data_IF_586724250832
#
_entry.id   IF_586724250832
#
_cell.length_a   1.000
_cell.length_b   1.000
_cell.length_c   1.000
_cell.angle_alpha   90.00
_cell.angle_beta   90.00
_cell.angle_gamma   90.00
#
_symmetry.space_group_name_H-M   'P 1'
#
loop_
_entity.id
_entity.type
_entity.pdbx_description
1 polymer ?
#
# COMPACT_ATOMS: atom_id res chain seq x y z
N UNK A 1 53.60 -18.65 -31.76
CA UNK A 1 52.63 -18.63 -30.83
C UNK A 1 52.45 -17.21 -30.02
N UNK A 2 51.37 -16.54 -30.52
CA UNK A 2 50.13 -16.30 -29.76
C UNK A 2 50.07 -15.78 -28.41
N UNK A 3 49.40 -14.82 -28.23
CA UNK A 3 47.93 -14.47 -29.20
C UNK A 3 47.76 -12.59 -28.36
N UNK A 4 46.83 -12.02 -29.07
CA UNK A 4 46.25 -10.66 -29.13
C UNK A 4 45.73 -10.62 -27.97
N UNK A 5 45.85 -9.33 -27.29
CA UNK A 5 44.77 -8.90 -26.19
C UNK A 5 45.11 -7.36 -25.90
N UNK A 6 44.51 -6.76 -27.00
CA UNK A 6 43.31 -6.18 -26.84
C UNK A 6 43.53 -5.06 -25.32
N UNK A 7 43.49 -4.10 -25.58
CA UNK A 7 42.52 -3.14 -24.84
C UNK A 7 41.41 -3.08 -24.35
N UNK A 8 41.66 -2.75 -22.80
CA UNK A 8 40.35 -2.52 -22.25
C UNK A 8 40.73 -1.50 -20.76
N UNK A 9 40.59 -0.43 -20.68
CA UNK A 9 40.43 0.74 -19.47
C UNK A 9 38.85 -0.07 -19.30
N UNK A 10 38.20 -0.91 -17.95
CA UNK A 10 37.54 -1.95 -18.47
C UNK A 10 36.50 -0.99 -16.85
N UNK A 11 35.99 0.05 -16.61
CA UNK A 11 35.61 0.66 -16.17
C UNK A 11 35.76 1.58 -14.48
N UNK A 12 36.20 1.99 -14.46
CA UNK A 12 36.09 3.16 -13.52
C UNK A 12 34.96 4.15 -13.77
N UNK A 13 34.47 3.81 -14.43
CA UNK A 13 33.14 4.82 -14.96
C UNK A 13 31.99 4.70 -14.13
N UNK A 14 31.52 5.93 -13.29
CA UNK A 14 29.92 6.22 -12.67
C UNK A 14 29.16 5.12 -12.02
N UNK A 15 29.64 4.63 -11.02
CA UNK A 15 28.65 4.31 -10.26
C UNK A 15 27.61 5.14 -9.88
N UNK A 16 26.48 4.90 -11.00
CA UNK A 16 25.18 5.51 -10.70
C UNK A 16 24.68 5.05 -9.51
N UNK A 17 24.51 5.71 -8.30
CA UNK A 17 24.05 5.44 -7.14
C UNK A 17 22.67 5.49 -7.79
N UNK A 18 21.97 4.67 -8.12
CA UNK A 18 20.29 4.06 -8.81
C UNK A 18 20.05 4.02 -7.20
N UNK A 19 18.89 5.37 -6.68
CA UNK A 19 18.17 6.21 -5.49
C UNK A 19 17.09 5.21 -5.62
N UNK A 20 16.92 4.37 -4.92
CA UNK A 20 15.64 3.05 -4.61
C UNK A 20 14.99 4.17 -3.96
N UNK A 21 13.58 4.15 -4.12
CA UNK A 21 12.10 4.42 -3.15
C UNK A 21 11.79 3.36 -2.87
N UNK A 22 11.08 3.55 -1.48
CA UNK A 22 10.32 2.74 -0.56
C UNK A 22 8.57 3.12 -1.35
N UNK A 23 8.05 2.32 -0.68
CA UNK A 23 6.33 2.60 -1.29
C UNK A 23 6.06 4.64 -0.41
N UNK A 24 6.56 4.35 0.86
CA UNK A 24 6.26 5.46 1.92
C UNK A 24 7.29 6.79 0.92
N UNK A 25 8.09 6.49 0.51
CA UNK A 25 9.40 7.64 -0.46
C UNK A 25 8.71 7.99 -1.54
N UNK A 26 8.21 7.10 -2.35
CA UNK A 26 6.99 7.17 -3.24
C UNK A 26 5.87 7.97 -3.33
N UNK A 27 4.96 7.72 -2.52
CA UNK A 27 4.12 8.68 -2.14
C UNK A 27 3.86 9.83 -1.67
N UNK A 28 5.41 10.13 -0.96
CA UNK A 28 5.14 11.54 -0.51
C UNK A 28 5.65 12.38 -1.50
N UNK A 29 6.84 11.29 -2.55
CA UNK A 29 7.20 12.53 -3.70
C UNK A 29 6.03 12.68 -4.87
N UNK A 30 4.73 11.68 -5.25
CA UNK A 30 4.34 11.96 -5.79
C UNK A 30 2.68 12.61 -5.33
N UNK A 31 3.11 13.10 -3.95
CA UNK A 31 1.70 13.69 -3.49
C UNK A 31 0.12 12.48 -3.00
N UNK A 32 0.97 11.16 -2.96
CA UNK A 32 -0.68 10.52 -2.66
C UNK A 32 -0.18 9.39 -1.59
N UNK A 33 -1.50 9.03 -1.21
CA UNK A 33 -0.94 8.03 0.13
C UNK A 33 -0.61 6.78 0.23
N UNK A 34 0.17 6.40 0.98
CA UNK A 34 0.73 5.48 0.86
C UNK A 34 -0.03 4.26 0.32
N UNK A 35 -1.13 4.09 0.61
CA UNK A 35 -2.36 2.52 -0.35
C UNK A 35 -2.42 2.87 -1.02
N UNK A 36 -2.13 4.23 -1.92
CA UNK A 36 -2.27 4.01 -3.20
C UNK A 36 -0.90 3.51 -3.93
N UNK A 37 0.16 3.50 -3.49
CA UNK A 37 1.51 2.79 -3.89
C UNK A 37 1.52 1.50 -4.01
N UNK A 38 1.43 1.02 -2.52
CA UNK A 38 0.82 -0.50 -2.35
C UNK A 38 -0.04 -0.99 -3.49
N UNK A 39 -1.19 -0.21 -3.58
CA UNK A 39 -2.20 -0.64 -4.55
C UNK A 39 -1.61 -0.78 -6.19
N UNK A 40 -1.25 0.10 -6.19
CA UNK A 40 -0.18 -0.04 -7.53
C UNK A 40 0.88 -1.22 -7.75
N UNK A 41 1.29 -1.34 -6.98
CA UNK A 41 2.25 -2.82 -6.60
C UNK A 41 1.50 -4.07 -6.73
N UNK A 42 0.88 -3.91 -6.19
CA UNK A 42 -0.15 -5.24 -5.74
C UNK A 42 -0.86 -5.63 -7.18
N UNK A 43 -0.88 -4.76 -7.96
CA UNK A 43 -1.83 -4.67 -9.25
C UNK A 43 -1.03 -5.19 -10.33
N UNK A 44 0.75 -4.57 -9.99
CA UNK A 44 1.60 -4.61 -10.74
C UNK A 44 1.73 -3.66 -11.69
N UNK A 45 0.79 -2.11 -11.56
CA UNK A 45 1.39 -1.18 -12.30
C UNK A 45 3.00 -0.44 -12.28
N UNK A 46 2.75 -0.52 -10.28
CA UNK A 46 4.21 -0.17 -10.16
C UNK A 46 5.08 -1.86 -9.94
N UNK A 47 6.21 -2.04 -10.07
CA UNK A 47 7.25 -2.77 -10.07
C UNK A 47 8.01 -2.73 -9.41
N UNK A 48 8.40 -3.52 -7.98
CA UNK A 48 9.80 -3.07 -7.63
C UNK A 48 11.02 -3.70 -7.90
N UNK A 49 12.25 -2.93 -8.06
CA UNK A 49 13.09 -3.26 -8.99
C UNK A 49 14.20 -4.45 -7.29
N UNK A 50 13.72 -4.22 -5.90
CA UNK A 50 14.10 -5.19 -4.55
C UNK A 50 13.24 -5.39 -3.79
N UNK A 51 12.99 -6.47 -3.18
CA UNK A 51 11.80 -6.40 -1.97
C UNK A 51 13.36 -7.30 -0.81
N UNK A 52 13.59 -6.41 0.10
CA UNK A 52 13.93 -6.78 1.17
C UNK A 52 13.49 -6.94 2.35
N UNK A 53 12.94 -7.77 3.32
CA UNK A 53 12.70 -8.24 4.55
C UNK A 53 11.31 -7.88 4.27
N UNK A 54 10.46 -8.32 3.05
CA UNK A 54 9.19 -8.11 2.47
C UNK A 54 9.17 -5.93 2.25
N UNK A 55 9.77 -5.50 2.22
CA UNK A 55 9.62 -4.03 2.27
C UNK A 55 10.63 -4.12 0.55
N UNK A 56 9.36 -3.47 -0.02
CA UNK A 56 9.67 -3.08 -1.84
C UNK A 56 10.52 -1.72 -2.24
N UNK A 57 11.43 -1.60 -3.01
CA UNK A 57 12.38 -0.95 -3.45
C UNK A 57 11.98 -0.47 -4.81
N UNK A 58 11.91 0.37 -5.12
CA UNK A 58 11.50 0.92 -6.64
C UNK A 58 12.52 2.33 -7.16
N UNK A 59 12.48 1.75 -8.52
CA UNK A 59 14.18 2.82 -9.57
C UNK A 59 12.98 4.12 -9.57
N UNK A 60 14.07 4.93 -10.29
CA UNK A 60 13.50 6.20 -10.70
C UNK A 60 12.67 6.26 -11.87
N UNK A 61 12.29 5.21 -12.69
CA UNK A 61 11.62 4.88 -13.72
C UNK A 61 10.04 4.69 -13.27
N UNK A 62 9.89 3.68 -11.82
CA UNK A 62 8.62 3.75 -10.97
C UNK A 62 8.07 5.04 -11.01
N UNK A 63 8.84 6.31 -10.65
CA UNK A 63 8.57 7.54 -10.10
C UNK A 63 7.72 7.82 -10.95
N UNK A 64 7.97 7.89 -12.54
CA UNK A 64 7.64 8.79 -13.32
C UNK A 64 5.85 8.28 -13.54
N UNK A 65 5.75 6.85 -13.60
CA UNK A 65 5.04 5.94 -13.61
C UNK A 65 4.00 6.76 -12.38
N UNK A 66 4.25 6.30 -11.40
CA UNK A 66 3.88 6.93 -10.16
C UNK A 66 3.13 8.50 -9.99
N UNK A 67 3.85 9.00 -10.55
CA UNK A 67 3.44 11.06 -10.76
C UNK A 67 2.36 10.66 -11.62
N UNK A 68 2.56 9.91 -13.29
CA UNK A 68 0.97 10.08 -14.40
C UNK A 68 -0.12 8.96 -13.42
N UNK A 69 0.48 8.59 -12.98
CA UNK A 69 -1.21 8.13 -11.34
C UNK A 69 -1.13 8.75 -10.60
N UNK A 70 -0.78 9.46 -9.58
CA UNK A 70 -0.99 10.89 -9.17
C UNK A 70 -1.89 11.85 -9.88
N UNK A 71 -1.04 11.88 -11.17
CA UNK A 71 -1.61 13.39 -11.72
C UNK A 71 -3.08 12.91 -11.89
N UNK A 72 -3.99 11.77 -12.45
CA UNK A 72 -5.42 11.26 -12.67
C UNK A 72 -5.73 11.58 -11.31
N UNK A 73 -5.54 10.77 -9.80
CA UNK A 73 -6.04 10.93 -8.60
C UNK A 73 -6.04 12.71 -8.60
N UNK A 74 -5.30 13.61 -8.37
CA UNK A 74 -5.40 14.83 -8.33
C UNK A 74 -6.42 15.45 -9.03
N UNK A 75 -6.58 15.22 -10.52
CA UNK A 75 -7.47 15.39 -11.37
C UNK A 75 -9.11 15.14 -10.89
N UNK A 76 -8.82 14.01 -9.79
CA UNK A 76 -10.34 13.99 -9.31
C UNK A 76 -11.05 12.44 -10.05
N UNK A 77 -10.23 11.60 -10.51
CA UNK A 77 -10.04 10.39 -10.71
C UNK A 77 -10.22 9.45 -9.38
N UNK A 78 -11.05 8.65 -9.46
CA UNK A 78 -11.16 7.20 -8.54
C UNK A 78 -9.86 6.19 -9.10
N UNK A 79 -10.00 5.60 -7.44
CA UNK A 79 -8.46 4.62 -8.04
C UNK A 79 -8.91 3.21 -8.91
N UNK A 80 -10.21 3.25 -8.64
CA UNK A 80 -11.60 2.20 -9.49
C UNK A 80 -11.34 2.88 -10.81
N UNK A 81 -11.17 4.15 -11.56
CA UNK A 81 -11.40 4.54 -12.59
C UNK A 81 -10.29 4.58 -13.25
N UNK A 82 -9.38 4.78 -12.48
CA UNK A 82 -8.14 4.82 -12.96
C UNK A 82 -7.71 3.06 -13.59
N UNK A 83 -7.56 1.91 -12.57
CA UNK A 83 -7.69 0.88 -12.86
C UNK A 83 -8.06 0.12 -14.23
N UNK A 84 -9.34 0.26 -14.25
CA UNK A 84 -10.30 0.36 -15.97
C UNK A 84 -9.90 0.80 -16.56
N UNK A 85 -9.45 2.10 -17.05
CA UNK A 85 -8.85 2.89 -18.01
C UNK A 85 -7.33 2.27 -18.33
N UNK A 86 -6.95 1.88 -17.00
CA UNK A 86 -5.16 1.14 -17.66
C UNK A 86 -5.58 -0.35 -18.32
N UNK A 87 -6.58 -1.19 -17.72
CA UNK A 87 -6.85 -2.28 -18.18
C UNK A 87 -7.33 -2.06 -19.62
N UNK A 88 -7.88 -0.96 -20.05
CA UNK A 88 -8.72 -0.83 -21.64
C UNK A 88 -7.23 -0.11 -22.43
N UNK A 89 -6.68 0.47 -22.29
CA UNK A 89 -5.00 0.90 -22.71
C UNK A 89 -4.07 -0.40 -22.78
N UNK A 90 -4.14 -1.05 -21.84
CA UNK A 90 -3.25 -2.65 -21.90
C UNK A 90 -3.71 -3.62 -22.77
N UNK A 91 -4.99 -3.57 -23.42
CA UNK A 91 -5.94 -4.27 -24.26
C UNK A 91 -5.28 -3.61 -25.63
N UNK A 92 -5.38 -2.71 -25.91
CA UNK A 92 -5.06 -1.71 -27.36
C UNK A 92 -3.20 -1.90 -27.41
N UNK A 93 -2.49 -2.13 -26.28
CA UNK A 93 -1.24 -2.58 -26.17
C UNK A 93 -0.77 -4.03 -25.74
N UNK A 94 -1.05 -4.88 -27.04
CA UNK A 94 -0.36 -6.02 -26.56
C UNK A 94 1.03 -6.17 -26.35
N UNK A 95 1.76 -5.46 -26.68
CA UNK A 95 3.42 -5.43 -26.95
C UNK A 95 3.57 -4.69 -25.42
N UNK A 96 2.81 -4.46 -24.93
CA UNK A 96 3.35 -3.63 -23.80
C UNK A 96 2.83 -3.36 -22.31
N UNK A 97 3.19 -4.33 -21.88
CA UNK A 97 2.36 -5.16 -20.64
C UNK A 97 2.16 -3.87 -19.42
N UNK A 98 2.93 -2.97 -19.57
CA UNK A 98 3.06 -2.01 -19.01
C UNK A 98 2.37 -0.23 -19.57
N UNK A 99 0.96 -0.29 -19.24
CA UNK A 99 0.21 1.42 -19.90
C UNK A 99 1.40 2.46 -19.89
N UNK A 100 1.02 2.70 -18.59
CA UNK A 100 2.02 4.06 -17.98
C UNK A 100 3.74 4.01 -18.27
N UNK A 101 4.13 3.08 -18.30
CA UNK A 101 5.58 3.20 -18.79
C UNK A 101 5.71 2.96 -20.05
N UNK A 102 4.79 3.12 -21.08
CA UNK A 102 4.89 2.82 -22.29
C UNK A 102 5.20 5.05 -22.20
N UNK A 103 6.13 5.52 -23.41
CA UNK A 103 6.03 6.69 -24.25
C UNK A 103 4.94 7.55 -24.40
N UNK A 104 4.23 6.49 -25.81
CA UNK A 104 3.21 6.51 -26.17
C UNK A 104 1.88 7.33 -25.55
N UNK A 105 1.74 6.60 -23.99
CA UNK A 105 0.55 6.70 -23.07
C UNK A 105 0.68 8.28 -22.53
N UNK A 106 -0.02 9.03 -22.83
CA UNK A 106 -0.50 10.67 -22.40
C UNK A 106 -1.37 10.74 -21.34
N UNK A 107 -1.08 11.63 -20.48
CA UNK A 107 -1.72 11.40 -18.85
C UNK A 107 -2.06 13.07 -19.50
N UNK A 108 -3.73 13.57 -19.44
CA UNK A 108 -3.22 15.05 -19.32
C UNK A 108 -5.28 15.40 -18.60
N UNK A 109 -5.10 15.96 -17.96
CA UNK A 109 -6.54 16.38 -16.37
C UNK A 109 -6.89 14.97 -16.17
N UNK A 110 -7.73 14.28 -16.36
CA UNK A 110 -8.66 13.26 -15.73
C UNK A 110 -8.89 12.44 -17.23
N UNK A 111 -7.77 12.40 -18.46
CA UNK A 111 -8.13 11.88 -19.28
C UNK A 111 -6.45 11.08 -19.92
N UNK A 112 -6.78 9.83 -20.33
CA UNK A 112 -5.34 9.14 -20.83
C UNK A 112 -5.68 9.11 -22.32
N UNK A 113 -4.48 9.24 -22.57
CA UNK A 113 -4.42 8.84 -24.38
C UNK A 113 -3.48 7.98 -24.95
N UNK A 114 -3.81 7.41 -26.20
CA UNK A 114 -2.25 6.77 -26.51
C UNK A 114 -1.78 7.81 -27.83
N UNK A 115 -0.47 8.02 -27.77
CA UNK A 115 -0.35 8.38 -29.06
C UNK A 115 0.00 7.21 -30.10
N UNK A 116 -0.77 7.55 -31.16
CA UNK A 116 -0.14 6.68 -32.43
C UNK A 116 -0.31 7.50 -33.67
N UNK A 117 1.77 7.73 -33.63
CA UNK A 117 1.84 8.57 -34.85
C UNK A 117 2.14 10.06 -34.12
N UNK A 118 1.40 10.66 -35.06
CA UNK A 118 0.77 12.13 -35.14
C UNK A 118 -0.63 12.65 -33.88
N UNK A 119 -1.53 11.62 -34.14
CA UNK A 119 -2.80 11.22 -33.54
C UNK A 119 -2.63 10.88 -32.14
N UNK A 120 -3.70 11.76 -31.05
CA UNK A 120 -3.87 10.94 -30.60
C UNK A 120 -4.77 10.38 -29.97
N UNK A 121 -5.29 9.12 -29.42
CA UNK A 121 -6.50 8.54 -29.69
C UNK A 121 -6.62 7.70 -27.57
N UNK A 122 -8.58 7.71 -27.55
CA UNK A 122 -8.92 7.52 -26.14
C UNK A 122 -8.98 6.11 -25.88
N UNK A 123 -8.63 5.60 -24.56
CA UNK A 123 -8.50 4.57 -24.29
C UNK A 123 -9.54 3.34 -24.92
N UNK A 124 -10.87 4.11 -25.30
CA UNK A 124 -12.06 3.40 -26.18
C UNK A 124 -11.46 2.79 -28.11
N UNK A 125 -10.42 3.53 -28.21
CA UNK A 125 -9.43 3.18 -29.21
C UNK A 125 -10.23 4.42 -30.75
N UNK A 126 -11.20 5.68 -29.79
CA UNK A 126 -11.35 6.48 -30.78
C UNK A 126 -10.49 7.55 -30.93
N UNK A 127 -10.03 8.09 -32.31
CA UNK A 127 -9.10 8.85 -32.45
C UNK A 127 -9.45 10.61 -31.92
N UNK A 128 -8.93 11.27 -31.37
CA UNK A 128 -8.94 12.57 -30.87
C UNK A 128 -8.72 13.65 -32.34
N UNK A 129 -10.25 14.07 -32.43
CA UNK A 129 -9.72 14.79 -33.74
C UNK A 129 -9.35 16.59 -32.92
N UNK A 130 -8.42 17.26 -33.62
CA UNK A 130 -8.21 18.50 -32.52
C UNK A 130 -9.10 19.72 -33.41
N UNK A 131 -9.91 20.00 -32.61
CA UNK A 131 -11.18 21.01 -33.43
C UNK A 131 -10.99 22.28 -32.06
N UNK A 132 -10.49 23.23 -32.60
CA UNK A 132 -10.32 24.19 -31.77
C UNK A 132 -11.83 25.07 -30.86
N UNK A 133 -11.07 24.84 -29.59
CA UNK A 133 -12.63 25.25 -28.37
C UNK A 133 -13.44 26.44 -28.77
N UNK A 134 -14.12 25.92 -29.01
CA UNK A 134 -15.49 27.06 -29.24
C UNK A 134 -17.02 26.44 -29.72
N UNK A 135 -17.03 25.07 -29.05
CA UNK A 135 -18.30 24.72 -28.63
C UNK A 135 -18.87 23.20 -28.23
N UNK A 136 -19.34 23.10 -27.17
CA UNK A 136 -20.58 22.44 -26.82
C UNK A 136 -20.59 22.03 -25.31
N UNK A 137 -21.14 22.79 -25.22
CA UNK A 137 -22.18 22.47 -23.74
C UNK A 137 -22.76 21.78 -23.92
N UNK A 138 -22.80 20.94 -22.61
CA UNK A 138 -24.08 19.81 -22.52
C UNK A 138 -24.11 18.64 -23.39
N UNK A 139 -23.86 17.35 -22.80
CA UNK A 139 -25.11 16.39 -22.87
C UNK A 139 -24.31 15.50 -21.57
N UNK A 140 -25.33 15.23 -20.61
CA UNK A 140 -25.13 13.71 -19.44
C UNK A 140 -26.29 12.88 -20.48
N UNK A 141 -24.91 11.85 -21.06
CA UNK A 141 -25.53 10.62 -21.37
C UNK A 141 -24.51 9.65 -21.51
N UNK A 142 -24.58 8.77 -21.09
CA UNK A 142 -23.22 7.63 -21.55
C UNK A 142 -24.29 6.77 -22.30
N UNK A 143 -23.34 6.23 -23.54
CA UNK A 143 -24.50 5.51 -24.36
C UNK A 143 -24.08 4.19 -23.35
N UNK A 144 -25.00 3.54 -23.76
CA UNK A 144 -25.92 1.96 -23.24
C UNK A 144 -25.44 1.56 -24.27
N UNK A 145 -24.42 0.34 -23.35
CA UNK A 145 -23.72 -0.73 -24.69
C UNK A 145 -24.20 -1.98 -24.49
N UNK A 146 -25.67 -2.37 -24.43
CA UNK A 146 -25.87 -4.08 -24.94
C UNK A 146 -24.80 -4.85 -25.27
N UNK A 147 -24.15 -5.63 -24.34
CA UNK A 147 -23.25 -6.77 -24.79
C UNK A 147 -24.03 -8.18 -25.16
N UNK A 148 -24.13 -8.38 -26.24
CA UNK A 148 -24.42 -10.13 -26.55
C UNK A 148 -23.67 -11.27 -26.65
N UNK A 149 -23.32 -12.09 -26.02
CA UNK A 149 -22.73 -13.46 -26.49
C UNK A 149 -20.98 -13.47 -26.10
N UNK A 150 -20.61 -14.33 -25.41
CA UNK A 150 -20.51 -15.87 -25.99
C UNK A 150 -20.45 -17.06 -24.98
N UNK A 151 -21.07 -17.93 -24.33
CA UNK A 151 -21.07 -18.49 -23.20
C UNK A 151 -19.76 -19.94 -23.59
N UNK A 152 -18.68 -19.69 -22.49
CA UNK A 152 -18.09 -20.81 -22.17
C UNK A 152 -18.51 -21.62 -20.96
N UNK A 153 -18.90 -23.15 -21.07
CA UNK A 153 -19.34 -23.74 -20.07
C UNK A 153 -17.68 -24.18 -19.01
N UNK A 154 -17.63 -23.67 -18.42
CA UNK A 154 -16.43 -24.45 -17.33
C UNK A 154 -16.95 -25.23 -16.81
N UNK A 155 -16.60 -26.72 -17.11
CA UNK A 155 -17.37 -28.11 -16.26
C UNK A 155 -16.83 -27.98 -14.88
N UNK A 156 -17.76 -28.61 -14.43
CA UNK A 156 -17.78 -28.98 -12.79
C UNK A 156 -16.59 -28.85 -12.24
N UNK A 157 -16.64 -27.51 -11.32
CA UNK A 157 -15.25 -27.06 -10.63
C UNK A 157 -16.13 -27.41 -8.99
N UNK A 158 -15.51 -28.32 -8.30
CA UNK A 158 -16.12 -28.40 -6.91
C UNK A 158 -16.32 -27.24 -6.31
N UNK A 159 -17.42 -27.92 -4.95
CA UNK A 159 -17.79 -26.60 -4.13
C UNK A 159 -16.59 -25.63 -3.73
N UNK A 160 -15.82 -25.96 -3.63
CA UNK A 160 -14.18 -25.76 -3.11
C UNK A 160 -13.70 -24.58 -3.75
N UNK A 161 -13.77 -24.42 -5.05
CA UNK A 161 -13.50 -23.84 -6.12
C UNK A 161 -13.98 -22.62 -6.07
N UNK A 162 -15.48 -22.51 -5.96
CA UNK A 162 -16.35 -21.74 -6.24
C UNK A 162 -16.05 -20.46 -4.50
N UNK A 163 -16.27 -21.50 -3.65
CA UNK A 163 -16.14 -20.67 -2.25
C UNK A 163 -14.36 -19.87 -1.88
N UNK A 164 -13.87 -20.17 -2.67
CA UNK A 164 -12.11 -20.03 -2.60
C UNK A 164 -12.21 -18.44 -3.34
N UNK A 165 -12.91 -19.00 -4.55
CA UNK A 165 -13.23 -17.19 -5.70
C UNK A 165 -14.40 -16.22 -4.86
N UNK A 166 -14.94 -16.49 -3.94
CA UNK A 166 -16.03 -15.75 -3.23
C UNK A 166 -15.50 -15.13 -1.96
N UNK A 167 -14.14 -16.02 -1.46
CA UNK A 167 -13.51 -15.29 -0.65
C UNK A 167 -12.66 -14.48 -1.12
N UNK A 168 -12.00 -14.89 -2.27
CA UNK A 168 -11.18 -13.43 -2.85
C UNK A 168 -11.64 -12.64 -3.36
N UNK A 169 -13.26 -12.52 -3.58
CA UNK A 169 -13.93 -10.97 -4.22
C UNK A 169 -14.55 -10.57 -3.06
N UNK A 170 -14.74 -11.52 -1.87
CA UNK A 170 -14.81 -10.59 -0.58
C UNK A 170 -13.74 -9.90 0.03
N UNK A 171 -12.65 -10.40 0.04
CA UNK A 171 -11.33 -9.91 0.69
C UNK A 171 -11.02 -8.80 -0.48
N UNK A 172 -10.78 -8.75 -1.47
CA UNK A 172 -10.64 -7.41 -2.42
C UNK A 172 -11.41 -6.32 -2.27
N UNK A 173 -13.08 -6.87 -2.07
CA UNK A 173 -14.16 -5.54 -1.68
C UNK A 173 -14.23 -5.27 -0.07
N UNK A 174 -13.26 -5.74 0.73
CA UNK A 174 -12.95 -5.15 2.10
C UNK A 174 -11.78 -4.35 1.67
N UNK A 175 -11.08 -4.42 1.23
CA UNK A 175 -9.60 -3.99 1.02
C UNK A 175 -10.50 -2.10 0.06
N UNK A 176 -10.80 -2.77 -1.10
CA UNK A 176 -11.36 -1.50 -1.43
C UNK A 176 -12.14 -0.41 -0.54
N UNK A 177 -13.23 -1.17 0.35
CA UNK A 177 -13.75 -0.16 1.02
C UNK A 177 -12.74 0.64 2.01
N UNK A 178 -11.88 -0.14 2.61
CA UNK A 178 -10.71 0.53 3.34
C UNK A 178 -9.96 1.46 2.47
N UNK A 179 -9.60 1.19 1.31
CA UNK A 179 -9.09 2.32 0.72
C UNK A 179 -9.93 3.86 0.38
N UNK A 180 -11.41 3.36 0.14
CA UNK A 180 -12.17 4.48 0.13
C UNK A 180 -12.65 5.33 1.58
N UNK A 181 -12.00 4.82 2.83
CA UNK A 181 -12.13 5.18 4.39
C UNK A 181 -13.62 4.99 4.64
N UNK A 182 -14.31 4.19 3.71
CA UNK A 182 -15.61 3.58 4.07
C UNK A 182 -15.80 2.28 5.23
N UNK A 183 -15.27 2.57 6.59
CA UNK A 183 -14.81 1.58 7.32
C UNK A 183 -15.99 0.89 7.66
N UNK A 184 -17.10 1.12 8.10
CA UNK A 184 -18.45 0.25 8.22
C UNK A 184 -18.38 -0.54 7.41
N UNK A 185 -18.17 -0.22 5.99
CA UNK A 185 -18.76 -1.36 5.14
C UNK A 185 -17.69 -2.20 4.88
N UNK A 186 -16.43 -2.20 4.95
CA UNK A 186 -15.09 -3.08 4.85
C UNK A 186 -15.54 -3.74 6.58
N UNK A 187 -15.53 -3.36 7.69
CA UNK A 187 -15.82 -4.19 8.67
C UNK A 187 -17.08 -5.44 8.15
N UNK A 188 -18.10 -4.92 7.59
CA UNK A 188 -18.56 -5.67 7.29
C UNK A 188 -18.45 -6.79 6.25
N UNK A 189 -17.37 -6.55 5.37
CA UNK A 189 -16.79 -6.76 4.12
C UNK A 189 -15.78 -8.45 5.36
N UNK A 190 -15.04 -7.77 6.00
CA UNK A 190 -14.60 -8.84 6.59
C UNK A 190 -15.36 -9.76 7.57
N UNK A 191 -16.41 -9.07 8.30
CA UNK A 191 -17.35 -10.37 9.22
C UNK A 191 -17.70 -11.28 8.10
N UNK A 192 -18.43 -10.76 7.07
CA UNK A 192 -18.78 -11.60 5.73
C UNK A 192 -17.35 -12.74 5.68
N UNK A 193 -16.27 -12.30 5.29
CA UNK A 193 -15.25 -13.02 5.36
C UNK A 193 -15.04 -14.00 6.16
N UNK A 194 -15.28 -13.80 7.46
CA UNK A 194 -14.70 -14.72 8.70
C UNK A 194 -15.78 -15.79 8.98
N UNK A 195 -17.14 -15.45 8.07
CA UNK A 195 -18.25 -16.33 7.71
C UNK A 195 -18.19 -17.47 6.65
N UNK A 196 -17.21 -16.98 5.78
CA UNK A 196 -17.03 -17.73 4.59
C UNK A 196 -15.85 -18.59 4.70
N UNK A 197 -14.78 -17.76 5.21
CA UNK A 197 -13.43 -18.57 5.11
C UNK A 197 -13.60 -19.29 6.22
N UNK A 198 -13.79 -19.01 7.60
CA UNK A 198 -13.45 -19.56 9.19
C UNK A 198 -12.58 -18.44 9.54
N UNK A 199 -12.48 -18.59 10.78
CA UNK A 199 -11.53 -17.75 11.77
C UNK A 199 -10.04 -17.79 11.20
N UNK A 200 -9.60 -16.73 11.04
CA UNK A 200 -8.15 -16.84 10.66
C UNK A 200 -7.56 -15.16 10.93
N UNK A 201 -6.36 -15.66 11.34
CA UNK A 201 -5.52 -14.52 12.27
C UNK A 201 -5.48 -12.89 10.98
N UNK A 202 -5.56 -13.29 10.23
CA UNK A 202 -5.24 -12.24 9.22
C UNK A 202 -6.47 -11.60 8.92
N UNK A 203 -7.90 -12.10 9.35
CA UNK A 203 -8.99 -11.44 8.70
C UNK A 203 -9.27 -10.67 10.19
N UNK A 204 -9.13 -11.52 11.03
CA UNK A 204 -9.58 -11.04 12.34
C UNK A 204 -8.46 -9.81 12.46
N UNK A 205 -6.97 -9.74 12.33
CA UNK A 205 -6.13 -8.37 12.12
C UNK A 205 -7.06 -7.43 11.41
N UNK A 206 -7.29 -7.75 10.56
CA UNK A 206 -7.69 -6.72 9.19
C UNK A 206 -8.79 -6.42 10.16
N UNK A 207 -9.69 -6.56 10.53
CA UNK A 207 -11.09 -6.29 10.85
C UNK A 207 -11.06 -5.29 12.39
N UNK A 208 -9.38 -6.05 12.82
CA UNK A 208 -9.69 -4.87 14.42
C UNK A 208 -9.09 -3.67 14.06
N UNK A 209 -7.97 -3.77 12.88
CA UNK A 209 -7.42 -2.18 12.03
C UNK A 209 -8.90 -1.30 11.89
N UNK A 210 -9.42 -1.57 11.15
CA UNK A 210 -11.03 -0.96 10.68
C UNK A 210 -11.65 -0.71 11.69
N UNK A 211 -12.09 -1.55 12.60
CA UNK A 211 -12.67 -0.85 14.32
C UNK A 211 -11.76 0.13 14.55
N UNK A 212 -10.46 0.12 15.06
CA UNK A 212 -9.72 0.90 15.43
C UNK A 212 -9.69 2.24 14.53
N UNK A 213 -9.71 2.37 13.37
CA UNK A 213 -9.93 3.66 12.77
C UNK A 213 -11.50 4.09 13.00
N UNK A 214 -12.23 2.96 13.07
CA UNK A 214 -13.39 3.45 13.45
C UNK A 214 -14.08 4.40 14.48
N UNK A 215 -12.67 4.33 15.86
CA UNK A 215 -12.41 4.85 17.14
C UNK A 215 -13.41 3.27 17.68
N UNK A 216 -13.99 2.57 17.40
CA UNK A 216 -14.73 1.29 18.03
C UNK A 216 -13.32 0.31 18.61
N UNK A 217 -12.94 1.03 19.39
CA UNK A 217 -11.75 0.28 20.84
C UNK A 217 -11.62 -0.61 21.02
N UNK A 218 -12.78 -0.94 21.75
CA UNK A 218 -13.69 -1.92 22.42
C UNK A 218 -13.51 -3.34 21.56
N UNK A 219 -14.43 -3.09 20.25
CA UNK A 219 -14.34 -4.30 19.29
C UNK A 219 -12.68 -4.64 18.48
N UNK A 220 -12.18 -3.65 18.23
CA UNK A 220 -10.71 -3.72 18.00
C UNK A 220 -10.29 -4.40 18.69
N UNK A 221 -10.17 -4.17 20.06
CA UNK A 221 -9.53 -5.32 20.85
C UNK A 221 -9.81 -6.52 21.16
N UNK A 222 -11.31 -7.07 20.95
CA UNK A 222 -11.88 -8.31 20.97
C UNK A 222 -11.35 -8.97 19.77
N UNK A 223 -10.87 -8.45 18.65
CA UNK A 223 -10.53 -8.45 17.21
C UNK A 223 -8.98 -8.77 17.37
N UNK A 224 -8.46 -8.24 17.92
CA UNK A 224 -6.76 -8.28 18.05
C UNK A 224 -6.52 -9.49 19.00
N UNK A 225 -6.87 -9.81 19.83
CA UNK A 225 -7.23 -11.14 20.89
C UNK A 225 -7.90 -12.43 19.91
N UNK A 226 -8.71 -12.23 19.48
CA UNK A 226 -9.13 -13.59 18.39
C UNK A 226 -7.66 -13.78 17.20
N UNK A 227 -7.21 -12.58 17.00
CA UNK A 227 -5.78 -13.30 15.79
C UNK A 227 -4.43 -14.03 16.93
N UNK A 228 -5.12 -13.44 17.74
CA UNK A 228 -3.76 -14.26 19.18
C UNK A 228 -4.17 -14.94 19.57
N UNK A 229 -5.17 -15.09 19.77
CA UNK A 229 -5.65 -17.12 20.23
C UNK A 229 -5.48 -17.67 18.84
N UNK A 230 -5.79 -17.69 17.96
CA UNK A 230 -5.01 -18.47 16.21
C UNK A 230 -3.76 -18.74 16.46
N UNK A 231 -3.18 -17.39 16.25
CA UNK A 231 -1.61 -17.25 15.98
C UNK A 231 -1.13 -16.33 17.31
N UNK A 232 -0.34 -17.06 18.05
CA UNK A 232 0.26 -16.50 19.58
C UNK A 232 1.33 -15.55 19.23
N UNK A 233 1.89 -15.83 17.25
CA UNK A 233 3.37 -15.48 17.00
C UNK A 233 3.33 -14.44 16.00
N UNK A 234 2.01 -14.01 16.18
CA UNK A 234 1.15 -12.49 15.78
C UNK A 234 1.68 -11.43 15.84
N UNK A 235 3.29 -10.73 15.69
CA UNK A 235 3.81 -9.41 16.66
C UNK A 235 2.95 -8.06 15.61
N UNK A 236 2.29 -8.06 14.68
CA UNK A 236 1.67 -7.00 14.22
C UNK A 236 0.48 -6.98 15.07
N UNK A 237 -0.12 -7.74 15.54
CA UNK A 237 -1.60 -7.88 16.11
C UNK A 237 -1.32 -7.00 17.35
N UNK A 238 -0.42 -8.24 18.40
CA UNK A 238 0.39 -7.71 19.78
C UNK A 238 0.76 -6.59 19.92
N UNK A 239 1.42 -5.87 18.71
CA UNK A 239 1.84 -4.57 19.11
C UNK A 239 0.53 -3.61 18.67
N UNK A 240 -0.35 -3.98 17.83
CA UNK A 240 -1.51 -3.16 17.73
C UNK A 240 -2.55 -3.14 18.31
N UNK A 241 -2.37 -4.47 19.49
CA UNK A 241 -3.28 -4.85 20.72
C UNK A 241 -2.91 -3.47 22.02
N UNK A 242 -1.04 -3.52 21.72
CA UNK A 242 -0.88 -2.87 22.99
C UNK A 242 -0.79 -1.10 22.69
N UNK A 243 -1.08 -0.97 21.34
CA UNK A 243 -1.83 0.23 20.83
C UNK A 243 -2.79 1.00 21.79
N UNK A 244 -4.14 0.00 21.24
CA UNK A 244 -5.54 -0.18 22.03
C UNK A 244 -5.39 0.25 23.52
N UNK A 245 -4.42 -0.48 24.15
CA UNK A 245 -4.43 -0.73 25.73
C UNK A 245 -3.73 0.76 25.79
N UNK A 246 -2.58 1.05 25.49
CA UNK A 246 -2.33 2.31 25.55
C UNK A 246 -3.33 3.85 25.87
N UNK A 247 -3.95 3.68 24.67
CA UNK A 247 -5.22 4.88 24.38
C UNK A 247 -6.30 4.48 25.17
N UNK A 248 -6.74 3.49 25.54
CA UNK A 248 -8.06 2.96 26.70
C UNK A 248 -7.27 2.86 28.32
N UNK A 249 -5.74 4.06 28.26
CA UNK A 249 -5.44 4.06 29.70
C UNK A 249 -4.68 2.85 30.50
N UNK A 250 -5.12 1.44 30.09
CA UNK A 250 -4.19 0.40 30.60
C UNK A 250 -2.99 -0.19 30.39
N UNK A 251 -1.83 1.13 30.89
CA UNK A 251 -0.66 1.40 30.47
C UNK A 251 0.36 0.25 30.85
N UNK A 252 0.05 -0.07 31.89
CA UNK A 252 1.02 -1.26 32.46
C UNK A 252 0.36 -2.21 31.80
N UNK A 253 -0.46 -2.96 31.75
CA UNK A 253 -1.08 -3.78 30.50
C UNK A 253 -0.41 -3.93 29.09
N UNK A 254 -0.49 -2.39 28.25
CA UNK A 254 0.35 -1.65 27.37
C UNK A 254 1.62 -2.27 26.70
N UNK A 255 2.15 -1.61 28.12
CA UNK A 255 3.74 -2.30 28.33
C UNK A 255 4.07 -3.69 28.29
N UNK A 256 3.22 -4.59 29.17
CA UNK A 256 3.81 -5.60 28.90
C UNK A 256 3.06 -6.87 27.51
N UNK A 257 2.22 -6.05 27.44
CA UNK A 257 1.87 -7.05 26.13
C UNK A 257 3.18 -6.53 25.02
N UNK A 258 3.56 -5.11 24.54
CA UNK A 258 4.52 -4.62 23.88
C UNK A 258 6.00 -4.93 24.22
N UNK A 259 6.32 -5.62 25.34
CA UNK A 259 7.16 -6.41 26.17
C UNK A 259 7.28 -8.09 25.23
N UNK A 260 5.67 -8.32 25.47
CA UNK A 260 5.66 -10.14 24.73
C UNK A 260 5.82 -9.65 23.22
N UNK A 261 5.71 -8.80 22.70
CA UNK A 261 6.00 -8.66 21.34
C UNK A 261 7.32 -8.63 21.09
N UNK A 262 8.31 -8.34 21.47
CA UNK A 262 9.80 -8.45 21.78
C UNK A 262 10.35 -9.70 22.06
N UNK A 263 9.35 -10.79 22.65
CA UNK A 263 10.22 -11.87 22.87
C UNK A 263 9.77 -12.66 21.26
N UNK A 264 9.13 -12.22 20.66
CA UNK A 264 8.96 -13.03 19.19
C UNK A 264 10.32 -12.08 18.09
N UNK A 265 9.90 -10.89 18.22
CA UNK A 265 10.86 -9.83 16.98
C UNK A 265 11.52 -9.20 17.99
N UNK A 266 12.77 -8.88 18.46
CA UNK A 266 13.55 -8.28 19.17
C UNK A 266 13.91 -7.08 18.49
N UNK A 267 14.06 -7.17 16.99
CA UNK A 267 14.46 -6.07 16.23
C UNK A 267 12.89 -5.26 15.41
N UNK A 268 11.72 -5.11 15.34
CA UNK A 268 10.78 -4.75 15.72
C UNK A 268 10.52 -3.55 15.90
N UNK A 269 11.05 -2.17 15.35
CA UNK A 269 11.33 -0.53 15.40
C UNK A 269 10.48 -0.40 15.99
N UNK A 270 8.73 -0.43 15.36
CA UNK A 270 7.32 0.18 15.92
C UNK A 270 7.22 -0.15 17.41
N UNK A 271 7.47 -1.34 17.61
CA UNK A 271 7.32 -2.34 18.91
C UNK A 271 7.90 -1.28 20.17
N UNK A 272 9.49 -1.16 19.51
CA UNK A 272 10.69 -0.12 20.57
C UNK A 272 9.64 1.21 20.78
N UNK A 273 9.23 1.61 19.38
CA UNK A 273 8.61 3.13 19.59
C UNK A 273 7.64 3.02 20.32
N UNK A 274 6.54 2.51 20.51
CA UNK A 274 5.17 2.35 20.85
C UNK A 274 5.40 2.44 22.65
N UNK A 275 6.25 1.26 22.36
CA UNK A 275 6.72 1.03 24.76
C UNK A 275 7.41 2.10 25.04
N UNK A 276 8.08 3.18 24.01
CA UNK A 276 9.17 3.80 24.83
C UNK A 276 8.12 4.71 25.04
N UNK A 277 6.82 5.37 24.30
CA UNK A 277 5.71 6.20 24.41
C UNK A 277 4.59 5.74 25.45
N UNK A 278 4.73 4.58 25.78
CA UNK A 278 3.73 4.07 27.32
C UNK A 278 5.03 4.04 28.51
N UNK A 279 6.03 3.68 28.56
CA UNK A 279 6.87 3.73 29.49
C UNK A 279 6.78 5.80 30.09
N UNK A 280 7.36 6.65 28.90
CA UNK A 280 7.09 7.98 29.24
C UNK A 280 5.66 8.13 29.61
N UNK A 281 4.84 7.79 29.43
CA UNK A 281 3.49 8.01 30.13
C UNK A 281 3.24 7.23 31.28
N UNK A 282 3.80 6.23 31.78
CA UNK A 282 4.41 5.54 33.39
C UNK A 282 5.04 6.75 34.31
N UNK A 283 5.80 7.35 33.86
CA UNK A 283 6.99 8.07 34.29
C UNK A 283 7.93 7.13 34.46
N UNK A 284 8.45 6.07 33.81
CA UNK A 284 9.40 5.28 33.45
C UNK A 284 10.87 5.86 32.59
N UNK A 285 11.16 6.81 32.52
CA UNK A 285 11.65 7.47 31.10
C UNK A 285 13.40 7.00 31.29
N UNK A 286 13.56 6.24 32.46
CA UNK A 286 15.29 6.12 31.95
C UNK A 286 15.25 4.65 31.28
N UNK A 287 14.06 3.42 31.31
CA UNK A 287 13.67 2.59 30.69
C UNK A 287 13.12 2.89 28.67
N UNK A 288 11.98 4.00 28.85
CA UNK A 288 12.13 4.95 27.39
C UNK A 288 13.37 5.20 26.91
N UNK A 289 14.04 5.60 27.41
CA UNK A 289 15.40 6.35 26.64
C UNK A 289 15.89 4.91 25.74
N UNK A 290 15.87 3.73 26.50
CA UNK A 290 16.70 2.28 25.74
C UNK A 290 15.99 2.19 24.86
N UNK A 291 14.56 2.28 24.22
CA UNK A 291 13.86 1.94 23.44
C UNK A 291 13.27 3.16 22.52
N UNK A 292 13.62 3.96 22.97
CA UNK A 292 13.44 5.36 21.92
C UNK A 292 15.03 5.29 20.99
N UNK A 293 16.32 4.87 21.74
CA UNK A 293 17.30 4.88 21.31
C UNK A 293 17.89 3.38 20.18
N UNK A 294 17.30 2.00 20.48
CA UNK A 294 17.23 0.99 19.40
C UNK A 294 16.13 1.60 18.57
N UNK A 295 14.82 2.32 18.78
CA UNK A 295 14.05 2.47 17.95
C UNK A 295 15.29 3.59 16.67
N UNK A 296 15.64 4.41 17.06
CA UNK A 296 16.70 4.84 16.05
C UNK A 296 17.62 4.35 15.35
N UNK A 297 18.20 3.53 16.06
CA UNK A 297 19.38 2.64 15.73
C UNK A 297 18.58 1.15 14.72
N UNK A 298 17.19 1.24 14.38
CA UNK A 298 16.31 0.21 13.73
C UNK A 298 15.72 0.99 12.42
N UNK A 299 15.32 2.19 13.01
CA UNK A 299 14.75 2.72 11.87
C UNK A 299 14.94 4.53 11.82
N UNK A 300 16.38 5.03 11.72
CA UNK A 300 16.92 6.32 11.73
C UNK A 300 15.83 7.19 10.82
N UNK A 301 15.39 7.11 9.79
CA UNK A 301 14.86 7.62 8.62
C UNK A 301 13.02 7.76 8.67
N UNK A 302 12.32 7.05 9.92
CA UNK A 302 11.32 7.10 10.24
C UNK A 302 10.84 8.53 10.23
N UNK A 303 9.37 8.70 9.75
CA UNK A 303 9.18 9.84 9.84
C UNK A 303 8.87 10.38 11.70
N UNK A 304 8.56 9.36 12.61
CA UNK A 304 8.88 9.64 13.97
C UNK A 304 10.12 9.21 14.51
N UNK A 305 11.40 9.40 14.07
CA UNK A 305 12.92 9.55 14.36
C UNK A 305 12.83 11.06 15.01
N UNK A 306 12.67 12.56 14.32
CA UNK A 306 12.66 13.20 14.89
C UNK A 306 12.22 13.32 15.95
N UNK A 307 10.92 13.44 16.46
CA UNK A 307 10.60 13.31 17.78
C UNK A 307 10.98 12.41 18.94
N UNK A 308 12.09 10.84 18.36
CA UNK A 308 12.61 10.03 19.61
C UNK A 308 13.77 11.09 19.85
N UNK A 309 14.48 11.12 18.56
CA UNK A 309 15.92 12.29 19.00
C UNK A 309 15.35 13.48 19.66
N UNK A 310 14.59 14.71 19.86
CA UNK A 310 13.79 15.80 20.57
C UNK A 310 13.64 14.85 21.79
N UNK A 311 12.95 14.29 21.86
CA UNK A 311 13.07 12.95 23.24
C UNK A 311 14.04 12.61 23.60
N UNK A 312 15.17 12.11 23.15
CA UNK A 312 16.92 11.57 23.97
C UNK A 312 17.40 13.09 24.24
N UNK A 313 17.32 14.01 23.36
CA UNK A 313 17.71 15.67 23.71
C UNK A 313 17.13 16.23 24.70
N UNK A 314 16.19 15.72 25.28
CA UNK A 314 15.42 16.60 26.28
C UNK A 314 15.86 15.82 27.59
N UNK A 315 16.12 14.53 27.12
CA UNK A 315 16.33 13.66 28.78
C UNK A 315 17.84 14.37 29.29
N UNK A 316 18.76 14.40 28.11
CA UNK A 316 20.33 14.95 28.56
C UNK A 316 20.34 16.47 28.93
N UNK A 317 19.65 17.48 28.96
CA UNK A 317 19.56 18.10 28.86
C UNK A 317 18.94 18.56 30.70
N UNK A 318 18.24 17.17 31.08
CA UNK A 318 17.94 17.69 32.62
C UNK A 318 19.01 16.68 33.75
N UNK A 319 20.00 16.38 33.50
CA UNK A 319 21.19 16.14 34.04
C UNK A 319 22.30 16.90 34.13
#
# INVERSE_FOLDING_TARGET
MADDAHDEPAEADAIAIQRLYTPAMLAELVGVPVAAIRRWERQGTLQPVKVVRRLSHFDFEEVGVARRLAQLLAAGCSLRMVDRRLAEIARLLPDSPRPLADPRVVVEGRRLFLRLGDDLAEPGGQLLLDFDESSLADNDEAPVTISIAVGQRAKQSGNGDALQALIGQLQQEAIDWEDEGRLDRAAESYRTLLMAAGPQPEFHFALADVLYRANDLSAARERYYSALEIDEEYVEARASLGCVLAETGELELAAATLEGALQYSADFADVHYHLAHVLDRLDRPAEALEHWRTFLDLAPESPWAAAARDRLAAAGRGD
#
